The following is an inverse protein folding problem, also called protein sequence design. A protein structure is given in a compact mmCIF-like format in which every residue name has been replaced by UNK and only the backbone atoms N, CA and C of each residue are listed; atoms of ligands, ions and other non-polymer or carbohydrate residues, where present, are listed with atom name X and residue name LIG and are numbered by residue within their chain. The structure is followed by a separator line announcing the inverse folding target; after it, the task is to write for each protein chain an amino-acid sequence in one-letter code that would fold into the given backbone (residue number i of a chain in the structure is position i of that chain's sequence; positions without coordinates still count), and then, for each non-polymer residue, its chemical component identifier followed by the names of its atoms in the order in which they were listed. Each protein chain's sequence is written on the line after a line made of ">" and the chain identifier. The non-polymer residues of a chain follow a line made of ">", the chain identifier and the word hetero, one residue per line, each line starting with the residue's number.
data_IF_312280877431
#
_entry.id   IF_312280877431
#
_cell.length_a   1.000
_cell.length_b   1.000
_cell.length_c   1.000
_cell.angle_alpha   90.00
_cell.angle_beta   90.00
_cell.angle_gamma   90.00
#
_symmetry.space_group_name_H-M   'P 1'
#
loop_
_entity.id
_entity.type
_entity.pdbx_description
1 polymer ?
#
# COMPACT_ATOMS: atom_id res chain seq x y z
N UNK A 1 18.58 -31.01 13.16
CA UNK A 1 17.69 -30.96 12.90
C UNK A 1 17.13 -29.74 11.96
N UNK A 2 17.16 -30.41 10.40
CA UNK A 2 16.78 -29.81 9.22
C UNK A 2 15.50 -29.57 8.92
N UNK A 3 14.90 -28.01 9.18
CA UNK A 3 13.75 -27.37 9.19
C UNK A 3 13.80 -27.23 7.56
N UNK A 4 13.09 -28.44 7.17
CA UNK A 4 12.85 -28.21 5.87
C UNK A 4 11.32 -27.98 5.32
N UNK A 5 11.88 -26.11 5.50
CA UNK A 5 10.42 -25.45 5.27
C UNK A 5 9.71 -24.95 3.80
N UNK A 6 10.38 -26.46 2.75
CA UNK A 6 9.06 -26.52 1.72
C UNK A 6 8.61 -27.22 1.89
N UNK A 7 8.02 -28.15 3.01
CA UNK A 7 7.26 -28.83 2.98
C UNK A 7 5.60 -28.69 3.01
N UNK A 8 5.56 -27.75 3.23
CA UNK A 8 4.46 -26.82 4.05
C UNK A 8 3.95 -25.83 2.66
N UNK A 9 3.96 -25.52 1.83
CA UNK A 9 3.31 -24.85 0.93
C UNK A 9 1.65 -25.12 0.52
N UNK A 10 0.83 -24.13 0.84
CA UNK A 10 -0.52 -24.22 0.39
C UNK A 10 -0.54 -22.88 -0.76
N UNK A 11 -1.31 -23.40 -1.56
CA UNK A 11 -1.26 -22.65 -3.21
C UNK A 11 -2.94 -22.37 -2.90
N UNK A 12 -3.48 -20.95 -2.70
CA UNK A 12 -4.74 -20.21 -2.35
C UNK A 12 -5.39 -20.20 -3.83
N UNK A 13 -6.36 -20.09 -4.47
CA UNK A 13 -7.09 -19.86 -5.64
C UNK A 13 -8.32 -19.12 -5.49
N UNK A 14 -8.88 -18.44 -6.54
CA UNK A 14 -10.34 -17.74 -6.63
C UNK A 14 -10.17 -16.75 -5.20
N UNK A 15 -9.20 -15.73 -5.04
CA UNK A 15 -9.17 -14.57 -4.32
C UNK A 15 -9.89 -13.32 -5.25
N UNK A 16 -11.18 -13.04 -4.93
CA UNK A 16 -11.55 -12.06 -5.97
C UNK A 16 -11.43 -10.45 -4.70
N UNK A 17 -10.94 -10.19 -3.98
CA UNK A 17 -11.08 -9.01 -3.20
C UNK A 17 -9.62 -9.06 -2.24
N UNK A 18 -8.77 -8.12 -2.27
CA UNK A 18 -8.13 -7.45 -1.13
C UNK A 18 -8.35 -8.46 0.57
N UNK A 19 -9.54 -7.92 0.36
CA UNK A 19 -10.51 -8.46 1.73
C UNK A 19 -10.12 -9.69 1.80
N UNK A 20 -10.58 -10.48 0.62
CA UNK A 20 -11.06 -12.28 0.50
C UNK A 20 -9.35 -12.55 1.19
N UNK A 21 -8.50 -11.82 0.28
CA UNK A 21 -6.97 -12.16 0.54
C UNK A 21 -6.43 -12.22 2.37
N UNK A 22 -6.52 -11.62 2.56
CA UNK A 22 -6.41 -11.11 4.07
C UNK A 22 -6.89 -12.36 5.04
N UNK A 23 -8.71 -12.56 4.78
CA UNK A 23 -9.26 -13.25 5.52
C UNK A 23 -8.46 -14.91 5.22
N UNK A 24 -8.33 -15.08 3.95
CA UNK A 24 -8.12 -16.49 3.61
C UNK A 24 -6.96 -17.19 3.99
N UNK A 25 -5.96 -15.78 3.80
CA UNK A 25 -4.52 -16.03 5.02
C UNK A 25 -4.69 -16.38 5.96
N UNK A 26 -5.63 -15.13 7.10
CA UNK A 26 -5.54 -15.55 7.97
C UNK A 26 -6.11 -17.23 8.75
N UNK A 27 -7.28 -17.65 7.81
CA UNK A 27 -7.96 -18.98 8.04
C UNK A 27 -7.09 -20.05 7.65
N UNK A 28 -5.98 -19.78 6.68
CA UNK A 28 -5.15 -20.86 6.34
C UNK A 28 -3.93 -20.31 7.58
N UNK A 29 -3.20 -19.95 7.65
CA UNK A 29 -2.46 -19.87 9.14
C UNK A 29 -2.80 -20.50 10.09
N UNK A 30 -4.52 -20.14 10.49
CA UNK A 30 -4.78 -20.63 11.71
C UNK A 30 -5.05 -21.92 11.82
N UNK A 31 -5.81 -22.79 10.51
CA UNK A 31 -5.67 -24.24 10.03
C UNK A 31 -4.20 -25.00 10.31
N UNK A 32 -3.12 -23.88 9.35
CA UNK A 32 -1.80 -24.99 9.70
C UNK A 32 -1.16 -25.01 11.14
N UNK A 33 -1.74 -23.88 12.22
CA UNK A 33 -0.90 -23.82 13.01
C UNK A 33 -1.95 -24.97 14.07
N UNK A 34 -3.00 -25.13 13.86
CA UNK A 34 -3.88 -26.09 14.75
C UNK A 34 -3.37 -27.46 14.53
N UNK A 35 -3.10 -27.73 12.78
CA UNK A 35 -2.90 -29.32 12.82
C UNK A 35 -1.54 -28.98 13.77
N UNK A 36 -0.44 -28.31 12.99
CA UNK A 36 0.93 -28.33 13.68
C UNK A 36 0.83 -28.64 15.52
N UNK A 37 -0.11 -27.95 15.60
CA UNK A 37 -0.17 -27.87 17.24
C UNK A 37 -0.74 -29.37 17.83
N UNK A 38 -1.73 -30.22 17.14
CA UNK A 38 -2.43 -31.45 17.48
C UNK A 38 -1.30 -32.34 16.98
N UNK A 39 0.18 -32.52 16.77
CA UNK A 39 0.47 -33.52 15.76
C UNK A 39 0.08 -33.93 14.88
N UNK A 40 -0.43 -33.23 14.05
CA UNK A 40 -0.66 -33.41 12.88
C UNK A 40 -0.33 -32.78 11.27
N UNK A 41 1.38 -32.64 11.77
CA UNK A 41 1.89 -32.11 10.98
C UNK A 41 1.92 -32.52 9.14
N UNK A 42 2.21 -33.87 9.31
CA UNK A 42 1.61 -34.60 7.85
C UNK A 42 0.57 -34.24 7.17
N UNK A 43 -0.45 -34.25 7.37
CA UNK A 43 -1.73 -33.70 6.83
C UNK A 43 -1.28 -32.08 5.84
N UNK A 44 -0.59 -31.18 6.50
CA UNK A 44 -0.06 -30.13 5.88
C UNK A 44 1.04 -30.07 4.53
N UNK A 45 -0.21 -30.96 3.70
CA UNK A 45 0.48 -31.39 2.53
C UNK A 45 0.56 -30.01 0.82
N UNK A 46 1.63 -29.91 0.35
CA UNK A 46 1.77 -29.54 -0.70
C UNK A 46 0.63 -29.68 -1.94
N UNK A 47 -0.59 -28.32 -1.70
CA UNK A 47 -1.77 -28.29 -2.28
C UNK A 47 -2.28 -27.71 -2.96
N UNK A 48 -3.64 -27.36 -3.68
CA UNK A 48 -3.95 -26.45 -4.37
C UNK A 48 -5.13 -26.31 -3.50
N UNK A 49 -6.00 -25.37 -2.98
CA UNK A 49 -7.02 -25.15 -2.06
C UNK A 49 -8.06 -23.72 -2.91
N UNK A 50 -8.95 -23.91 -2.87
CA UNK A 50 -9.86 -22.91 -3.27
C UNK A 50 -10.57 -22.35 -2.02
N UNK A 51 -11.04 -20.66 -2.37
CA UNK A 51 -11.16 -19.99 -1.30
C UNK A 51 -12.91 -19.69 -1.79
N UNK A 52 -13.61 -20.19 -0.62
CA UNK A 52 -15.40 -20.16 -0.70
C UNK A 52 -15.73 -19.09 0.20
N UNK A 53 -15.74 -18.13 -0.44
CA UNK A 53 -15.95 -16.82 0.47
C UNK A 53 -17.46 -16.64 0.89
N UNK A 54 -18.59 -17.54 0.28
CA UNK A 54 -19.68 -17.41 1.27
C UNK A 54 -19.58 -18.53 2.36
N UNK A 55 -18.63 -19.49 2.38
CA UNK A 55 -18.13 -20.19 3.51
C UNK A 55 -16.99 -19.51 4.16
N UNK A 56 -16.46 -18.58 4.01
CA UNK A 56 -15.12 -17.95 4.42
C UNK A 56 -14.08 -19.42 5.07
N UNK A 57 -13.98 -20.44 4.02
CA UNK A 57 -12.85 -21.43 4.18
C UNK A 57 -12.30 -21.60 3.05
N UNK A 58 -10.96 -22.80 3.21
CA UNK A 58 -10.07 -22.80 2.17
C UNK A 58 -10.98 -24.33 2.14
N UNK A 59 -10.93 -24.97 0.58
CA UNK A 59 -11.42 -26.06 0.33
C UNK A 59 -10.64 -26.69 -0.50
N UNK A 60 -10.27 -28.21 -0.19
CA UNK A 60 -8.90 -28.92 -0.97
C UNK A 60 -9.64 -29.29 -2.24
N UNK A 61 -8.92 -28.94 -3.38
CA UNK A 61 -9.13 -29.01 -5.00
C UNK A 61 -8.59 -30.13 -5.22
N UNK A 62 -7.38 -30.19 -4.89
CA UNK A 62 -6.17 -31.34 -5.51
C UNK A 62 -5.23 -31.41 -4.10
N UNK A 63 -5.37 -33.12 -3.52
CA UNK A 63 -4.41 -33.59 -2.31
C UNK A 63 -2.94 -33.36 -2.75
N UNK A 64 -2.70 -33.80 -4.28
CA UNK A 64 -1.44 -34.48 -4.60
C UNK A 64 -1.22 -33.71 -6.22
N UNK A 65 -0.05 -32.66 -5.99
CA UNK A 65 0.69 -32.01 -6.94
C UNK A 65 1.52 -33.17 -7.48
N UNK A 66 0.80 -34.12 -8.97
CA UNK A 66 1.16 -34.87 -9.44
C UNK A 66 2.36 -34.62 -10.38
N UNK A 67 3.32 -34.38 -9.37
CA UNK A 67 4.99 -33.98 -9.98
C UNK A 67 5.04 -32.43 -10.31
N UNK A 68 6.22 -31.69 -10.08
CA UNK A 68 6.05 -30.50 -10.70
C UNK A 68 5.26 -30.57 -12.53
N UNK A 69 4.83 -30.27 -12.75
CA UNK A 69 3.71 -30.33 -14.14
C UNK A 69 5.36 -29.72 -15.01
N UNK A 70 5.99 -31.03 -15.99
CA UNK A 70 6.68 -30.30 -16.69
C UNK A 70 6.18 -29.68 -18.08
N UNK A 71 6.15 -28.34 -17.91
CA UNK A 71 6.11 -27.33 -18.89
C UNK A 71 7.51 -27.34 -19.50
N UNK A 72 7.56 -28.06 -20.62
CA UNK A 72 8.61 -28.40 -21.28
C UNK A 72 8.67 -27.05 -22.20
N UNK A 73 9.67 -26.32 -21.25
CA UNK A 73 9.84 -24.65 -21.97
C UNK A 73 10.63 -24.95 -22.80
N UNK A 74 10.07 -24.22 -24.49
CA UNK A 74 10.87 -24.03 -25.43
C UNK A 74 10.39 -22.81 -26.05
N UNK A 75 11.60 -22.00 -26.62
CA UNK A 75 11.28 -20.69 -27.62
C UNK A 75 10.00 -21.11 -28.34
N UNK A 76 9.07 -20.10 -28.90
CA UNK A 76 7.87 -19.70 -29.51
C UNK A 76 8.09 -19.91 -31.10
N UNK A 77 8.76 -20.51 -31.92
CA UNK A 77 9.46 -20.91 -33.28
C UNK A 77 8.68 -19.70 -33.93
N UNK A 78 7.13 -19.51 -33.47
CA UNK A 78 6.45 -18.76 -34.96
C UNK A 78 6.61 -17.04 -34.28
N UNK A 79 7.27 -16.60 -33.16
CA UNK A 79 7.19 -15.55 -32.29
C UNK A 79 9.01 -14.85 -33.22
N UNK A 80 9.44 -14.04 -33.44
CA UNK A 80 10.81 -13.09 -33.38
C UNK A 80 11.33 -12.69 -32.06
N UNK A 81 12.05 -13.06 -31.69
CA UNK A 81 12.66 -12.36 -30.25
C UNK A 81 12.30 -10.40 -30.39
N UNK A 82 11.91 -10.59 -28.84
CA UNK A 82 11.43 -8.98 -28.85
C UNK A 82 12.33 -8.32 -28.62
N UNK A 83 13.62 -7.32 -29.92
CA UNK A 83 14.35 -6.37 -28.93
C UNK A 83 13.78 -5.14 -29.06
N UNK A 84 14.16 -4.78 -27.35
CA UNK A 84 13.87 -2.97 -26.79
C UNK A 84 15.10 -2.25 -27.14
N UNK A 85 14.90 -1.52 -27.83
CA UNK A 85 16.12 -0.42 -28.31
C UNK A 85 16.26 0.69 -27.12
N UNK A 86 17.31 0.74 -26.59
CA UNK A 86 17.45 2.18 -25.69
C UNK A 86 16.96 3.23 -25.42
N UNK A 87 16.55 3.66 -26.75
CA UNK A 87 15.83 4.97 -27.27
C UNK A 87 14.22 4.44 -26.76
N UNK A 88 13.84 3.56 -26.81
CA UNK A 88 12.31 2.35 -26.63
C UNK A 88 12.27 2.67 -25.12
N UNK A 89 13.01 2.01 -24.41
CA UNK A 89 13.08 2.30 -23.40
C UNK A 89 13.38 3.55 -22.54
N UNK A 90 14.19 4.16 -22.98
CA UNK A 90 13.97 5.61 -22.44
C UNK A 90 12.88 6.67 -22.44
N UNK A 91 12.42 6.29 -23.84
CA UNK A 91 11.48 7.26 -24.16
C UNK A 91 10.16 6.67 -22.90
N UNK A 92 10.03 5.10 -22.90
CA UNK A 92 8.82 5.35 -21.83
C UNK A 92 8.86 5.74 -20.47
N UNK A 93 10.43 5.60 -20.16
CA UNK A 93 11.64 5.83 -18.72
C UNK A 93 10.94 7.60 -18.64
N UNK A 94 10.90 8.33 -19.66
CA UNK A 94 10.61 9.82 -19.62
C UNK A 94 9.14 10.10 -19.63
N UNK A 95 8.04 8.98 -19.89
CA UNK A 95 6.93 9.18 -20.00
C UNK A 95 6.08 8.87 -18.87
N UNK A 96 6.88 8.19 -18.03
CA UNK A 96 6.36 7.38 -16.88
C UNK A 96 6.28 8.21 -15.71
N UNK A 97 4.65 8.46 -15.22
CA UNK A 97 5.04 9.44 -14.21
C UNK A 97 5.40 9.11 -12.64
N UNK A 98 5.65 10.40 -12.31
CA UNK A 98 6.21 10.20 -10.51
C UNK A 98 5.54 9.03 -10.09
N UNK A 99 6.47 8.12 -9.28
CA UNK A 99 6.44 6.51 -8.40
C UNK A 99 5.35 7.30 -7.19
N UNK A 100 4.63 6.42 -6.65
CA UNK A 100 4.06 7.01 -5.23
C UNK A 100 4.84 6.99 -4.12
N UNK A 101 6.04 6.41 -4.26
CA UNK A 101 7.09 6.59 -3.20
C UNK A 101 7.65 7.71 -3.31
N UNK A 102 8.00 8.01 -4.01
CA UNK A 102 8.71 9.57 -4.56
C UNK A 102 7.91 10.42 -3.78
N UNK A 103 6.09 10.47 -5.04
CA UNK A 103 5.69 11.42 -3.94
C UNK A 103 4.79 11.31 -3.08
N UNK A 104 4.85 10.24 -2.24
CA UNK A 104 5.15 10.41 -0.18
C UNK A 104 6.37 10.80 -0.12
N UNK A 105 7.45 11.05 -0.24
CA UNK A 105 8.57 11.61 0.15
C UNK A 105 8.76 13.33 0.19
N UNK A 106 8.19 13.49 -0.95
CA UNK A 106 7.75 15.04 -1.48
C UNK A 106 7.04 15.72 -0.92
N UNK A 107 5.41 15.29 -0.41
CA UNK A 107 4.76 15.97 0.64
C UNK A 107 4.97 15.84 2.10
N UNK A 108 5.84 14.42 2.16
CA UNK A 108 6.25 14.32 3.77
C UNK A 108 7.42 16.14 3.74
N UNK A 109 8.62 16.19 2.63
CA UNK A 109 9.28 17.05 2.78
C UNK A 109 8.71 18.18 2.65
N UNK A 110 7.16 18.64 2.49
CA UNK A 110 6.28 19.95 2.61
C UNK A 110 5.75 19.80 3.65
N UNK A 111 6.02 19.66 4.74
CA UNK A 111 5.75 19.41 6.13
C UNK A 111 3.98 18.36 5.72
N UNK A 112 3.64 18.11 5.03
CA UNK A 112 2.30 17.70 5.50
C UNK A 112 1.93 16.72 6.26
N UNK A 113 1.08 16.10 6.94
CA UNK A 113 0.49 15.25 7.61
C UNK A 113 0.52 13.74 6.73
N UNK A 114 0.83 12.58 7.25
CA UNK A 114 1.28 11.21 6.63
C UNK A 114 -0.37 11.02 6.19
N UNK A 115 -1.55 11.22 7.02
CA UNK A 115 -2.33 11.08 6.54
C UNK A 115 -2.93 12.11 5.03
N UNK A 116 -2.72 13.15 4.64
CA UNK A 116 -2.96 13.62 3.95
C UNK A 116 -1.98 13.10 2.61
N UNK A 117 -0.27 13.21 3.25
CA UNK A 117 0.26 11.91 1.89
C UNK A 117 -0.23 11.24 1.59
N UNK A 118 -0.53 10.05 2.46
CA UNK A 118 -1.51 8.64 2.41
C UNK A 118 -2.11 9.07 0.89
N UNK A 119 -3.32 10.40 1.48
CA UNK A 119 -4.33 10.09 0.50
C UNK A 119 -3.95 11.00 -1.01
N UNK A 120 -2.72 11.42 -1.32
CA UNK A 120 -2.86 12.56 -2.12
C UNK A 120 -1.57 12.03 -3.05
N UNK A 121 -0.69 11.00 -2.20
CA UNK A 121 -0.18 9.97 -3.29
C UNK A 121 -0.66 8.34 -3.71
N UNK A 122 -1.62 8.14 -3.47
CA UNK A 122 -2.36 7.15 -4.01
C UNK A 122 -3.41 7.56 -5.04
N UNK A 123 -3.49 8.94 -5.31
CA UNK A 123 -4.35 9.44 -6.55
C UNK A 123 -3.47 9.39 -7.28
N UNK A 124 -4.06 8.79 -8.74
CA UNK A 124 -3.40 8.87 -9.59
C UNK A 124 -3.52 10.24 -10.98
N UNK A 125 -4.48 10.70 -10.31
CA UNK A 125 -4.73 12.16 -11.33
C UNK A 125 -4.87 13.01 -10.04
N UNK A 126 -4.16 13.67 -9.25
CA UNK A 126 -4.56 14.84 -8.37
C UNK A 126 -4.72 15.91 -9.07
N UNK A 127 -5.91 16.76 -8.65
CA UNK A 127 -6.61 17.63 -9.48
C UNK A 127 -5.08 18.36 -8.65
N UNK A 128 -4.99 19.05 -10.40
CA UNK A 128 -3.40 20.24 -10.60
C UNK A 128 -4.03 21.74 -10.02
N UNK A 129 -5.12 21.63 -9.33
CA UNK A 129 -5.50 22.53 -8.11
C UNK A 129 -4.97 22.22 -6.88
N UNK A 130 -4.46 21.27 -6.29
CA UNK A 130 -4.38 21.25 -4.85
C UNK A 130 -3.00 21.93 -4.44
N UNK A 131 -2.14 21.82 -5.10
CA UNK A 131 -0.54 22.05 -4.47
C UNK A 131 -0.76 24.00 -4.63
N UNK A 132 -1.13 24.67 -5.34
CA UNK A 132 -1.31 26.05 -5.37
C UNK A 132 -1.78 26.76 -4.22
N UNK A 133 -3.91 26.13 -4.04
CA UNK A 133 -4.35 26.74 -3.36
C UNK A 133 -3.49 26.29 -1.48
N UNK A 134 -2.79 24.99 -1.22
CA UNK A 134 -2.38 24.90 -0.37
C UNK A 134 -1.47 25.74 0.31
N UNK A 135 -0.30 25.92 -0.87
CA UNK A 135 0.81 27.01 -0.50
C UNK A 135 -0.16 28.73 -0.21
N UNK A 136 -0.97 29.00 -1.10
CA UNK A 136 -1.77 30.02 -0.44
C UNK A 136 -2.44 30.39 0.65
N UNK A 137 -3.00 28.59 1.26
CA UNK A 137 -4.03 28.72 2.43
C UNK A 137 -2.61 29.07 3.95
N UNK A 138 -1.29 28.43 3.67
CA UNK A 138 -0.47 28.45 4.49
C UNK A 138 0.21 29.57 4.90
N UNK A 139 -0.04 30.60 3.48
CA UNK A 139 0.23 32.26 3.37
C UNK A 139 -0.39 32.76 4.39
N UNK A 140 -1.81 32.25 4.03
CA UNK A 140 -2.92 33.68 4.69
C UNK A 140 -2.94 33.25 6.45
N UNK A 141 -2.97 32.35 6.46
CA UNK A 141 -2.78 31.48 7.95
C UNK A 141 -1.80 32.04 8.71
N UNK A 142 -0.48 32.22 8.16
CA UNK A 142 0.76 32.90 8.83
C UNK A 142 0.19 34.68 9.46
N UNK A 143 -0.73 35.46 8.52
CA UNK A 143 -0.62 36.55 8.24
C UNK A 143 -1.82 36.69 9.57
N UNK A 144 -2.86 36.03 9.20
CA UNK A 144 -4.11 36.20 10.33
C UNK A 144 -3.43 36.04 11.91
N UNK A 145 -2.68 35.28 12.15
CA UNK A 145 -2.04 34.84 13.29
C UNK A 145 -1.20 35.66 13.58
N UNK A 146 -0.22 36.71 12.68
CA UNK A 146 0.15 38.03 13.27
C UNK A 146 -0.24 38.98 13.56
N UNK A 147 -1.78 39.00 12.77
CA UNK A 147 -2.49 40.45 13.07
C UNK A 147 -3.41 39.74 14.43
N UNK A 148 -3.49 39.20 14.57
CA UNK A 148 -4.29 38.53 15.89
C UNK A 148 -3.48 38.80 17.30
N UNK A 149 -2.41 38.29 17.02
CA UNK A 149 -1.29 38.38 18.20
C UNK A 149 -0.94 39.66 18.13
N UNK A 150 -0.57 40.37 17.23
CA UNK A 150 -0.66 42.13 16.98
C UNK A 150 -1.85 42.81 18.17
N UNK A 151 -2.71 42.50 17.12
CA UNK A 151 -4.29 43.46 18.27
C UNK A 151 -4.21 42.92 19.73
N UNK A 152 -3.41 41.46 19.94
CA UNK A 152 -3.87 41.20 21.53
C UNK A 152 -2.73 41.81 22.33
N UNK A 153 -1.94 42.27 21.65
CA UNK A 153 -0.85 43.24 21.98
C UNK A 153 -1.09 44.41 22.37
N UNK A 154 -1.61 45.31 21.48
CA UNK A 154 -2.18 46.56 21.68
C UNK A 154 -3.44 46.64 22.52
N UNK A 155 -4.37 45.45 22.46
CA UNK A 155 -5.37 45.67 23.70
C UNK A 155 -4.89 45.07 25.35
N UNK A 156 -3.97 44.61 25.32
CA UNK A 156 -3.09 44.57 26.34
C UNK A 156 -2.31 45.68 27.33
N UNK A 157 -1.53 45.90 26.14
CA UNK A 157 -1.03 48.03 25.87
C UNK A 157 -1.72 48.60 26.59
N UNK A 158 -3.30 49.27 26.03
CA UNK A 158 -4.26 49.35 26.60
C UNK A 158 -5.03 49.50 27.73
N UNK A 159 -4.66 48.68 28.32
CA UNK A 159 -5.04 47.34 29.83
C UNK A 159 -4.39 48.46 30.66
N UNK A 160 -2.94 48.65 29.99
CA UNK A 160 -1.70 48.22 31.25
C UNK A 160 -1.45 49.89 31.45
N UNK A 161 -1.55 50.87 30.03
CA UNK A 161 -1.62 52.44 30.08
C UNK A 161 -2.51 53.04 30.49
N UNK A 162 -4.07 52.82 30.95
CA UNK A 162 -5.49 53.11 30.98
C UNK A 162 -5.73 52.51 32.13
N UNK A 163 -5.11 52.54 33.42
CA UNK A 163 -6.11 52.01 34.60
C UNK A 163 -6.80 53.14 35.25
N UNK A 164 -8.53 53.54 35.01
CA UNK A 164 -8.98 54.37 35.34
C UNK A 164 -9.40 55.91 35.49
N UNK A 165 -10.33 56.07 34.58
CA UNK A 165 -10.90 57.62 35.01
C UNK A 165 -12.14 56.78 35.40
N UNK A 166 -12.52 57.10 35.78
CA UNK A 166 -13.85 56.88 37.06
C UNK A 166 -15.51 57.38 36.03
#
# INVERSE_FOLDING_TARGET
>A
MCFSLLCWQVEIKNLNSFSAMNRAIDFEISRQVSLHSQGQSDQIVQETRLWEEGGQKTVTMRKYKEGLSDYRYFPEPDLPEVILTEDYVGSICSSLPELPELKRRRYEKMGLSMQDVLFLANDVNPPRMGLRCLLESYACLTLLLVLQYFLQTILMLERLVFPLAG
#
